data_IF_893624345014
#
_entry.id   IF_893624345014
#
_cell.length_a   1.000
_cell.length_b   1.000
_cell.length_c   1.000
_cell.angle_alpha   90.00
_cell.angle_beta   90.00
_cell.angle_gamma   90.00
#
_symmetry.space_group_name_H-M   'P 1'
#
loop_
_entity.id
_entity.type
_entity.pdbx_description
1 polymer ?
#
# COMPACT_ATOMS: atom_id res chain seq x y z
N UNK A 1 9.80 17.66 -11.16
CA UNK A 1 9.85 17.03 -10.42
C UNK A 1 10.13 15.53 -10.27
N UNK A 2 10.89 14.88 -10.20
CA UNK A 2 11.09 13.40 -10.20
C UNK A 2 10.16 12.84 -9.20
N UNK A 3 9.01 12.20 -9.34
CA UNK A 3 8.04 11.57 -8.70
C UNK A 3 8.51 10.60 -8.13
N UNK A 4 8.55 10.29 -6.86
CA UNK A 4 9.49 8.65 -6.13
C UNK A 4 8.35 7.98 -6.50
N UNK A 5 8.62 6.97 -7.17
CA UNK A 5 7.84 5.58 -7.82
C UNK A 5 7.41 4.94 -7.01
N UNK A 6 8.19 4.68 -5.63
CA UNK A 6 7.58 4.00 -4.27
C UNK A 6 6.55 4.62 -3.66
N UNK A 7 6.65 6.01 -3.37
CA UNK A 7 4.80 6.43 -3.05
C UNK A 7 4.21 6.76 -3.93
N UNK A 8 4.22 6.50 -5.51
CA UNK A 8 3.48 6.47 -6.65
C UNK A 8 2.44 4.95 -6.34
N UNK A 9 3.64 3.64 -6.33
CA UNK A 9 3.12 2.54 -5.90
C UNK A 9 2.34 2.39 -5.11
N UNK A 10 2.61 2.85 -3.89
CA UNK A 10 1.06 2.69 -2.90
C UNK A 10 0.51 3.41 -2.89
N UNK A 11 -0.02 4.56 -3.30
CA UNK A 11 -1.12 5.49 -3.93
C UNK A 11 -1.66 4.86 -4.71
N UNK A 12 -1.00 4.34 -5.91
CA UNK A 12 -1.92 3.59 -6.62
C UNK A 12 -2.47 2.23 -6.53
N UNK A 13 -2.11 1.28 -5.50
CA UNK A 13 -2.57 0.49 -5.09
C UNK A 13 -3.41 0.71 -4.26
N UNK A 14 -3.81 1.56 -3.01
CA UNK A 14 -5.12 1.76 -2.54
C UNK A 14 -5.99 2.71 -3.63
N UNK A 15 -5.45 3.79 -4.43
CA UNK A 15 -6.92 3.29 -5.58
C UNK A 15 -7.21 2.45 -6.19
N UNK A 16 -6.36 2.03 -6.78
CA UNK A 16 -6.58 0.66 -7.82
C UNK A 16 -7.78 -0.20 -6.65
N UNK A 17 -7.43 -0.70 -5.06
CA UNK A 17 -8.30 -1.46 -4.20
C UNK A 17 -9.96 -0.80 -4.26
N UNK A 18 -9.82 0.68 -3.82
CA UNK A 18 -11.23 0.78 -3.66
C UNK A 18 -11.69 0.89 -2.63
N UNK A 19 -13.28 1.91 -2.11
CA UNK A 19 -13.47 1.65 -0.66
C UNK A 19 -13.81 0.58 0.09
N UNK A 20 -14.69 -0.15 -0.64
CA UNK A 20 -14.93 -1.38 -0.03
C UNK A 20 -13.96 -2.47 0.68
N UNK A 21 -12.47 -2.47 -0.07
CA UNK A 21 -11.66 -3.01 0.18
C UNK A 21 -11.03 -2.29 1.24
N UNK A 22 -11.27 -1.30 1.69
CA UNK A 22 -10.41 0.08 2.70
C UNK A 22 -11.72 -0.03 4.15
N UNK A 23 -12.49 -1.05 4.03
CA UNK A 23 -13.41 -0.55 4.50
C UNK A 23 -14.21 -1.81 5.41
N UNK A 24 -13.84 -2.72 4.44
CA UNK A 24 -13.80 -4.44 4.42
C UNK A 24 -12.67 -4.88 5.43
N UNK A 25 -12.84 -5.62 6.34
CA UNK A 25 -12.04 -6.60 6.88
C UNK A 25 -11.41 -7.65 5.98
N UNK A 26 -10.29 -7.86 5.29
CA UNK A 26 -10.08 -8.82 4.49
C UNK A 26 -8.70 -9.30 4.62
N UNK A 27 -8.22 -10.62 5.46
CA UNK A 27 -7.21 -11.03 5.75
C UNK A 27 -5.96 -10.99 4.52
N UNK A 28 -6.51 -11.60 3.20
CA UNK A 28 -5.78 -11.51 1.91
C UNK A 28 -5.31 -10.33 1.50
N UNK A 29 -5.79 -9.19 1.57
CA UNK A 29 -5.90 -7.62 1.35
C UNK A 29 -4.59 -7.78 2.56
N UNK A 30 -4.54 -7.47 3.38
CA UNK A 30 -3.83 -7.12 4.54
C UNK A 30 -2.17 -8.03 4.20
N UNK A 31 -2.64 -9.34 4.04
CA UNK A 31 -1.44 -9.95 3.74
C UNK A 31 -0.57 -9.63 2.18
N UNK A 32 -1.71 -9.18 1.20
CA UNK A 32 -1.04 -8.72 -0.06
C UNK A 32 -0.44 -6.99 0.27
N UNK A 33 -0.96 -6.00 0.99
CA UNK A 33 -0.49 -4.98 1.43
C UNK A 33 1.07 -5.34 1.87
N UNK A 34 0.59 -6.41 3.17
CA UNK A 34 2.29 -6.56 3.70
C UNK A 34 3.15 -6.82 2.97
N UNK A 35 2.74 -8.07 1.95
CA UNK A 35 3.73 -8.72 1.10
C UNK A 35 4.25 -7.69 0.00
N UNK A 36 4.01 -6.78 -0.54
CA UNK A 36 4.13 -5.57 -0.89
C UNK A 36 4.75 -4.19 -0.28
N UNK A 37 4.67 -3.76 0.82
CA UNK A 37 5.30 -2.44 1.13
C UNK A 37 5.60 -2.86 2.64
N UNK A 38 5.93 -3.73 2.93
CA UNK A 38 6.52 -4.02 4.68
C UNK A 38 7.84 -3.16 4.69
N UNK A 39 8.76 -3.51 3.70
CA UNK A 39 10.07 -2.77 3.62
C UNK A 39 10.28 -0.94 3.14
N UNK A 40 8.83 -0.73 2.68
CA UNK A 40 8.79 0.97 2.75
C UNK A 40 7.81 1.53 3.47
N UNK A 41 7.24 0.50 4.90
CA UNK A 41 6.37 0.94 5.97
C UNK A 41 7.95 1.34 7.02
N UNK A 42 9.06 0.04 6.96
CA UNK A 42 10.04 0.10 8.42
C UNK A 42 11.02 1.18 7.84
N UNK A 43 11.21 1.47 6.06
CA UNK A 43 11.74 2.95 5.60
C UNK A 43 11.39 4.25 6.46
N UNK A 44 10.39 3.96 5.87
CA UNK A 44 9.63 5.51 7.00
C UNK A 44 9.28 5.96 8.14
N UNK A 45 9.47 4.82 9.10
CA UNK A 45 9.46 4.05 10.90
C UNK A 45 10.57 4.92 11.08
N UNK A 46 11.83 5.25 10.20
CA UNK A 46 12.91 5.58 10.99
C UNK A 46 13.23 7.00 11.29
#
# INVERSE_FOLDING_TARGET
MELNSRALSVTKFWRDAGEDAWFEKNDAFDADFRARFLDLHYAAAR
#
